data_IF_606666336093
#
_entry.id   IF_606666336093
#
_cell.length_a   1.000
_cell.length_b   1.000
_cell.length_c   1.000
_cell.angle_alpha   90.00
_cell.angle_beta   90.00
_cell.angle_gamma   90.00
#
_symmetry.space_group_name_H-M   'P 1'
#
loop_
_entity.id
_entity.type
_entity.pdbx_description
1 polymer ?
#
# COMPACT_ATOMS: atom_id res chain seq x y z
N UNK A 1 16.03 -5.21 -20.43
CA UNK A 1 14.02 -5.61 -20.54
C UNK A 1 13.45 -5.48 -19.03
N UNK A 2 13.85 -4.28 -18.38
CA UNK A 2 12.75 -4.30 -17.38
C UNK A 2 11.57 -3.88 -17.41
N UNK A 3 10.87 -4.71 -17.12
CA UNK A 3 9.28 -4.67 -17.42
C UNK A 3 9.11 -3.74 -15.96
N UNK A 4 8.64 -2.68 -16.63
CA UNK A 4 7.72 -1.71 -15.79
C UNK A 4 6.78 -2.34 -14.68
N UNK A 5 7.00 -2.95 -13.74
CA UNK A 5 5.95 -3.95 -12.84
C UNK A 5 5.29 -2.80 -12.28
N UNK A 6 4.01 -2.57 -12.65
CA UNK A 6 2.98 -1.40 -11.49
C UNK A 6 2.57 -2.30 -10.64
N UNK A 7 2.49 -3.51 -10.54
CA UNK A 7 2.27 -4.26 -9.63
C UNK A 7 3.48 -4.28 -8.69
N UNK A 8 4.64 -4.40 -8.79
CA UNK A 8 5.71 -3.78 -7.63
C UNK A 8 5.41 -2.95 -7.11
N UNK A 9 5.33 -1.63 -7.80
CA UNK A 9 4.97 -0.28 -6.98
C UNK A 9 4.02 -0.54 -5.87
N UNK A 10 2.87 -0.94 -6.25
CA UNK A 10 1.62 -1.39 -5.33
C UNK A 10 1.96 -2.30 -4.43
N UNK A 11 2.62 -3.14 -4.29
CA UNK A 11 3.28 -3.52 -3.20
C UNK A 11 4.35 -2.70 -2.34
N UNK A 12 4.68 -2.61 -3.41
CA UNK A 12 5.45 -1.25 -2.53
C UNK A 12 5.26 0.22 -1.77
N UNK A 13 3.86 0.29 -1.93
CA UNK A 13 3.04 1.60 -1.75
C UNK A 13 2.64 1.12 -0.19
N UNK A 14 2.03 0.19 -0.23
CA UNK A 14 1.72 -0.97 0.66
C UNK A 14 3.20 -1.14 1.86
N UNK A 15 3.81 -1.56 1.29
CA UNK A 15 5.21 -2.18 2.17
C UNK A 15 4.72 -3.48 2.16
N UNK A 16 4.37 -3.91 1.34
CA UNK A 16 4.09 -5.23 1.16
C UNK A 16 5.06 -6.02 0.05
N UNK A 17 5.38 -7.39 -0.53
CA UNK A 17 6.03 -7.85 -1.40
C UNK A 17 5.45 -8.62 -2.36
N UNK A 18 5.44 -9.07 -3.32
CA UNK A 18 4.76 -9.65 -4.41
C UNK A 18 4.51 -11.48 -3.56
N UNK A 19 5.46 -11.36 -2.79
CA UNK A 19 5.78 -12.65 -1.84
C UNK A 19 5.03 -12.78 -0.16
N UNK A 20 4.60 -12.01 0.11
CA UNK A 20 3.48 -11.72 0.73
C UNK A 20 2.25 -11.93 0.92
N UNK A 21 1.97 -13.15 1.63
CA UNK A 21 0.49 -13.80 1.81
C UNK A 21 -0.53 -12.45 1.91
N UNK A 22 -1.96 -12.78 1.68
CA UNK A 22 -3.27 -11.51 1.31
C UNK A 22 -3.26 -11.12 2.85
N UNK A 23 -3.02 -11.78 3.66
CA UNK A 23 -2.92 -11.77 5.48
C UNK A 23 -1.66 -10.73 6.21
N UNK A 24 -0.70 -10.82 5.46
CA UNK A 24 0.35 -9.94 5.64
C UNK A 24 0.24 -8.98 4.55
N UNK A 25 -0.63 -8.58 3.49
CA UNK A 25 -0.87 -7.12 2.77
C UNK A 25 -1.81 -7.05 3.51
N UNK A 26 -2.88 -6.86 4.28
CA UNK A 26 -3.35 -6.30 4.37
C UNK A 26 -3.37 -5.96 6.34
N UNK A 27 -2.16 -6.47 6.86
CA UNK A 27 -1.55 -5.90 7.76
C UNK A 27 -0.67 -4.93 7.96
N UNK A 28 0.29 -5.20 6.71
CA UNK A 28 0.67 -3.99 6.30
C UNK A 28 0.21 -2.65 5.90
N UNK A 29 -1.20 -2.90 5.16
CA UNK A 29 -2.02 -1.81 4.79
C UNK A 29 -2.50 -1.26 5.88
N UNK A 30 -3.42 -2.07 7.05
CA UNK A 30 -3.56 -1.37 7.90
C UNK A 30 -2.89 -0.81 8.57
N UNK A 31 -1.65 -0.93 8.96
CA UNK A 31 -0.31 -0.25 9.34
C UNK A 31 0.36 1.27 8.93
N UNK A 32 0.14 1.05 7.36
CA UNK A 32 0.03 2.22 6.40
C UNK A 32 -1.04 3.28 6.99
N UNK A 33 -2.21 2.83 6.57
CA UNK A 33 -3.78 3.65 6.87
C UNK A 33 -3.83 4.30 7.93
N UNK A 34 -3.30 3.50 9.29
CA UNK A 34 -2.90 4.87 10.65
C UNK A 34 -2.07 5.90 10.16
N UNK A 35 -0.80 5.07 9.78
CA UNK A 35 -0.32 6.01 9.78
C UNK A 35 -0.29 7.36 8.52
N UNK A 36 -1.09 7.17 7.50
CA UNK A 36 -1.61 7.95 6.38
C UNK A 36 -2.72 8.77 6.95
N UNK A 37 -3.27 8.57 8.03
CA UNK A 37 -5.01 9.02 8.66
C UNK A 37 -4.75 10.12 9.10
N UNK A 38 -5.57 11.25 8.21
CA UNK A 38 -5.25 12.67 8.45
C UNK A 38 -5.67 13.00 10.21
N UNK A 39 -6.08 12.41 10.77
CA UNK A 39 -6.03 12.68 12.31
C UNK A 39 -5.19 12.33 12.71
N UNK A 40 -3.92 11.90 12.37
CA UNK A 40 -2.76 11.13 12.56
C UNK A 40 -1.13 11.95 11.85
N UNK A 41 -1.94 12.89 11.01
CA UNK A 41 -1.04 13.91 10.16
C UNK A 41 -1.12 13.30 8.87
N UNK A 42 -1.44 12.54 8.35
CA UNK A 42 -1.53 12.06 6.99
C UNK A 42 -2.33 12.85 6.30
N UNK A 43 -2.41 12.48 4.58
CA UNK A 43 -3.06 13.01 3.75
C UNK A 43 -4.51 12.03 3.36
N UNK A 44 -5.91 12.83 2.74
CA UNK A 44 -6.72 11.85 1.94
C UNK A 44 -5.94 11.41 0.78
N UNK A 45 -4.81 12.18 -0.06
CA UNK A 45 -4.19 11.72 -0.73
C UNK A 45 -3.50 10.10 -0.92
N UNK A 46 -1.92 10.19 0.32
CA UNK A 46 -1.93 9.40 0.77
C UNK A 46 -2.79 7.73 1.08
N UNK A 47 -3.55 8.57 1.26
CA UNK A 47 -5.03 7.16 1.74
C UNK A 47 -5.39 6.38 0.20
N UNK A 48 -5.76 7.39 -0.85
CA UNK A 48 -6.20 7.20 -1.83
C UNK A 48 -5.41 6.32 -2.41
N UNK A 49 -4.21 6.99 -2.69
CA UNK A 49 -2.45 5.89 -3.12
C UNK A 49 -2.62 4.69 -2.82
N UNK A 50 -2.99 4.44 -1.25
CA UNK A 50 -2.59 3.41 -0.58
C UNK A 50 -3.97 2.45 -0.82
N UNK A 51 -5.03 2.96 -0.78
CA UNK A 51 -6.68 2.00 -1.18
C UNK A 51 -6.15 1.95 -2.68
N UNK A 52 -5.69 2.36 -3.85
CA UNK A 52 -5.59 1.90 -4.74
C UNK A 52 -4.87 0.76 -5.14
N UNK A 53 -3.36 1.07 -4.20
CA UNK A 53 -2.52 -0.36 -4.16
C UNK A 53 -2.97 -1.20 -3.51
N UNK A 54 -3.74 -1.48 -2.87
CA UNK A 54 -4.92 -2.54 -1.96
C UNK A 54 -5.81 -3.07 -3.04
N UNK A 55 -6.30 -2.72 -3.98
CA UNK A 55 -7.74 -2.52 -5.09
C UNK A 55 -7.01 -3.38 -6.17
N UNK A 56 -6.07 -3.54 -6.53
CA UNK A 56 -5.05 -4.64 -7.41
C UNK A 56 -5.29 -5.75 -7.04
#
# INVERSE_FOLDING_TARGET
>A
MDQFDLNKDYYAIIGAREDDSAREIEKLYKRQAHKRHPDRGGTEEEMKTLNEAYRV
#
